data_IF_195138021616
#
_entry.id   IF_195138021616
#
_cell.length_a   1.000
_cell.length_b   1.000
_cell.length_c   1.000
_cell.angle_alpha   90.00
_cell.angle_beta   90.00
_cell.angle_gamma   90.00
#
_symmetry.space_group_name_H-M   'P 1'
#
loop_
_entity.id
_entity.type
_entity.pdbx_description
1 polymer ?
#
# COMPACT_ATOMS: atom_id res chain seq x y z
N UNK A 1 78.17 32.40 -4.96
CA UNK A 1 76.69 32.05 -3.92
C UNK A 1 75.36 31.56 -3.89
N UNK A 2 74.48 31.00 -4.32
CA UNK A 2 73.67 31.25 -4.85
C UNK A 2 72.45 30.70 -3.49
N UNK A 3 71.96 31.66 -2.83
CA UNK A 3 71.14 30.92 -1.57
C UNK A 3 69.87 30.68 -2.03
N UNK A 4 69.45 29.07 -2.00
CA UNK A 4 68.25 28.67 -2.13
C UNK A 4 67.42 29.31 -1.01
N UNK A 5 66.07 29.81 -1.58
CA UNK A 5 65.00 29.93 -0.64
C UNK A 5 64.24 28.84 -0.61
N UNK A 6 64.09 28.01 0.64
CA UNK A 6 62.97 27.44 0.99
C UNK A 6 61.54 27.82 0.59
N UNK A 7 60.99 27.56 0.49
CA UNK A 7 59.09 27.76 0.18
C UNK A 7 58.44 27.12 0.65
N UNK A 8 58.57 27.49 2.40
CA UNK A 8 57.37 26.94 3.40
C UNK A 8 56.19 26.42 2.71
N UNK A 9 55.50 25.27 2.46
CA UNK A 9 54.25 24.60 1.91
C UNK A 9 53.45 25.08 3.31
N UNK A 10 52.79 25.66 3.55
CA UNK A 10 51.69 25.76 4.41
C UNK A 10 50.94 25.08 3.81
N UNK A 11 50.93 23.45 4.84
CA UNK A 11 49.63 22.63 4.74
C UNK A 11 48.18 23.10 5.39
N UNK A 12 47.39 23.88 4.90
CA UNK A 12 45.84 24.44 5.46
C UNK A 12 44.66 22.97 5.42
N UNK A 13 45.15 22.62 6.64
CA UNK A 13 44.04 21.70 6.90
C UNK A 13 42.75 22.45 6.79
N UNK A 14 41.84 21.59 5.95
CA UNK A 14 40.34 21.64 5.90
C UNK A 14 40.09 20.88 6.45
N UNK A 15 39.51 21.16 7.70
CA UNK A 15 38.58 20.84 8.42
C UNK A 15 37.13 20.53 7.75
N UNK A 16 36.54 19.41 7.71
CA UNK A 16 35.34 19.31 6.92
C UNK A 16 34.74 18.91 8.40
N UNK A 17 33.71 19.67 8.41
CA UNK A 17 33.07 19.82 9.78
C UNK A 17 31.80 19.19 8.47
N UNK A 18 32.03 17.60 9.15
CA UNK A 18 30.46 16.88 8.53
C UNK A 18 30.09 17.38 9.32
N UNK A 19 28.79 18.49 9.26
CA UNK A 19 27.33 18.57 10.07
C UNK A 19 26.96 17.29 9.66
N UNK A 20 26.59 16.79 10.36
CA UNK A 20 25.68 15.47 10.48
C UNK A 20 24.43 16.44 10.62
N UNK A 21 23.06 16.98 9.84
CA UNK A 21 21.94 16.84 9.98
C UNK A 21 21.86 15.30 10.45
N UNK A 22 21.36 15.41 11.67
CA UNK A 22 20.49 14.48 12.42
C UNK A 22 19.01 15.07 12.13
N UNK A 23 18.29 14.62 10.50
CA UNK A 23 17.28 14.88 10.52
C UNK A 23 16.43 14.57 11.42
N UNK A 24 15.24 14.80 12.33
CA UNK A 24 14.69 14.72 13.19
C UNK A 24 13.77 13.60 11.58
N UNK A 25 14.07 12.18 12.15
CA UNK A 25 12.58 11.65 11.58
C UNK A 25 11.63 11.26 11.76
N UNK A 26 10.87 12.16 12.00
CA UNK A 26 9.33 12.28 12.31
C UNK A 26 9.03 10.71 12.32
N UNK A 27 8.48 10.48 13.52
CA UNK A 27 7.91 8.98 13.80
C UNK A 27 6.68 8.68 12.77
N UNK A 28 6.55 8.46 11.46
CA UNK A 28 5.59 8.22 10.83
C UNK A 28 4.84 7.32 11.88
N UNK A 29 3.48 7.68 12.41
CA UNK A 29 2.24 7.16 13.19
C UNK A 29 2.19 5.63 12.54
N UNK A 30 2.32 4.14 13.00
CA UNK A 30 2.32 3.22 12.17
C UNK A 30 0.80 3.05 11.72
N UNK A 31 0.80 2.71 10.35
CA UNK A 31 -0.66 2.28 10.15
C UNK A 31 -1.15 1.68 10.96
N UNK A 32 -2.82 1.97 11.16
CA UNK A 32 -3.69 0.45 11.58
C UNK A 32 -4.18 0.01 10.68
N UNK A 33 -3.79 -1.12 9.85
CA UNK A 33 -4.18 -1.99 8.97
C UNK A 33 -5.69 -2.09 8.73
N UNK A 34 -5.86 -2.85 10.69
CA UNK A 34 -7.51 -3.14 10.76
C UNK A 34 -8.21 -2.52 10.46
N UNK A 35 -8.29 -1.13 9.62
CA UNK A 35 -9.20 0.10 9.30
C UNK A 35 -10.04 -0.56 8.37
N UNK A 36 -9.49 -0.95 7.68
CA UNK A 36 -9.68 -1.37 6.33
C UNK A 36 -10.40 -3.00 6.42
N UNK A 37 -10.64 -3.62 7.45
CA UNK A 37 -11.35 -4.10 7.53
C UNK A 37 -12.69 -4.17 7.56
N UNK A 38 -13.41 -5.08 7.17
CA UNK A 38 -14.85 -5.01 6.72
C UNK A 38 -15.69 -5.58 5.49
N UNK A 39 -16.74 -5.27 5.39
CA UNK A 39 -17.28 -5.61 3.64
C UNK A 39 -17.27 -4.89 3.00
N UNK A 40 -16.77 -4.18 1.31
CA UNK A 40 -16.76 -3.38 0.42
C UNK A 40 -17.28 -3.96 -0.95
N UNK A 41 -17.97 -3.09 -1.13
CA UNK A 41 -18.58 -3.00 -2.40
C UNK A 41 -18.22 -2.72 -3.87
N UNK A 42 -18.23 -2.73 -4.87
CA UNK A 42 -17.42 -2.03 -6.20
C UNK A 42 -18.65 -1.85 -6.58
N UNK A 43 -18.61 -0.20 -6.80
CA UNK A 43 -19.75 0.39 -7.63
C UNK A 43 -20.46 0.29 -8.31
N UNK A 44 -19.83 -0.55 -9.41
CA UNK A 44 -20.27 -0.94 -10.52
C UNK A 44 -20.55 -2.18 -10.86
N UNK A 45 -20.34 -3.07 -10.09
CA UNK A 45 -21.12 -4.41 -10.41
C UNK A 45 -21.60 -5.37 -8.77
N UNK A 46 -21.74 -6.18 -9.16
CA UNK A 46 -21.96 -7.01 -7.81
C UNK A 46 -21.05 -7.56 -7.33
N UNK A 47 -19.92 -7.07 -7.45
CA UNK A 47 -18.90 -7.73 -6.65
C UNK A 47 -18.21 -6.92 -5.12
N UNK A 48 -17.75 -7.73 -4.38
CA UNK A 48 -17.77 -7.95 -3.25
C UNK A 48 -16.65 -8.10 -2.72
N UNK A 49 -15.39 -7.20 -1.64
CA UNK A 49 -14.87 -7.77 -1.04
C UNK A 49 -14.58 -7.91 0.40
N UNK A 50 -14.35 -9.23 1.14
CA UNK A 50 -14.65 -9.23 2.87
C UNK A 50 -13.39 -9.14 3.38
N UNK A 51 -12.77 -8.37 4.00
CA UNK A 51 -11.19 -8.51 4.25
C UNK A 51 -11.70 -8.51 6.23
N UNK A 52 -11.04 -9.53 6.76
CA UNK A 52 -10.95 -10.13 7.71
C UNK A 52 -9.81 -10.36 8.66
N UNK A 53 -9.60 -10.66 9.94
CA UNK A 53 -8.07 -10.62 10.33
C UNK A 53 -6.96 -9.84 9.77
N UNK A 54 -7.62 -8.27 9.57
CA UNK A 54 -6.08 -7.71 9.65
C UNK A 54 -4.86 -7.42 10.40
N UNK A 55 -3.94 -8.27 10.25
CA UNK A 55 -2.65 -8.32 11.19
C UNK A 55 -1.47 -6.90 11.25
N UNK A 56 -1.24 -6.27 11.99
CA UNK A 56 -0.13 -5.64 11.65
C UNK A 56 1.14 -5.44 11.03
N UNK A 57 1.22 -6.55 10.83
CA UNK A 57 2.23 -7.42 9.49
C UNK A 57 1.93 -6.91 8.15
N UNK A 58 0.87 -7.33 7.97
CA UNK A 58 -0.11 -6.90 6.70
C UNK A 58 -0.84 -8.63 6.15
N UNK A 59 -0.51 -9.43 7.33
CA UNK A 59 -1.11 -10.58 7.47
C UNK A 59 -2.86 -10.49 7.66
N UNK A 60 -3.51 -10.91 6.35
CA UNK A 60 -5.17 -11.05 6.59
C UNK A 60 -5.97 -12.10 6.10
N UNK A 61 -7.24 -12.15 6.13
CA UNK A 61 -8.52 -13.07 5.33
C UNK A 61 -9.11 -12.47 4.46
N UNK A 62 -8.57 -12.69 3.00
CA UNK A 62 -9.57 -11.76 1.88
C UNK A 62 -10.40 -12.79 1.29
N UNK A 63 -11.55 -12.72 1.39
CA UNK A 63 -12.78 -13.54 0.48
C UNK A 63 -12.99 -12.04 -0.71
N UNK A 64 -13.58 -12.89 -1.52
CA UNK A 64 -13.97 -12.36 -2.86
C UNK A 64 -15.11 -12.80 -3.40
N UNK A 65 -16.35 -12.19 -3.93
CA UNK A 65 -17.69 -12.73 -4.50
C UNK A 65 -18.25 -12.07 -5.57
N UNK A 66 -18.89 -12.47 -6.69
CA UNK A 66 -19.57 -12.12 -7.50
C UNK A 66 -20.62 -12.79 -8.48
N UNK A 67 -21.48 -12.92 -7.98
CA UNK A 67 -21.70 -12.97 -6.26
C UNK A 67 -21.51 -13.94 -5.50
N UNK A 68 -21.30 -15.06 -6.25
CA UNK A 68 -20.58 -16.58 -5.51
C UNK A 68 -19.32 -16.10 -5.17
N UNK A 69 -18.73 -17.46 -4.67
CA UNK A 69 -17.50 -17.11 -4.45
C UNK A 69 -15.90 -17.60 -4.97
N UNK A 70 -15.15 -16.21 -5.09
CA UNK A 70 -14.14 -16.65 -6.23
C UNK A 70 -13.12 -16.70 -4.61
N UNK A 71 -12.56 -17.39 -5.39
CA UNK A 71 -11.25 -18.13 -4.26
C UNK A 71 -9.97 -17.05 -4.57
N UNK A 72 -9.58 -16.80 -3.42
CA UNK A 72 -8.06 -16.29 -3.45
C UNK A 72 -7.06 -16.73 -3.56
N UNK A 73 -6.22 -16.46 -4.17
CA UNK A 73 -4.82 -16.88 -4.37
C UNK A 73 -3.90 -16.19 -2.92
N UNK A 74 -3.50 -14.75 -3.30
CA UNK A 74 -3.30 -14.52 -2.47
C UNK A 74 -3.30 -12.76 -2.14
N UNK A 75 -3.25 -12.44 -0.82
CA UNK A 75 -3.72 -11.09 -0.33
C UNK A 75 -3.01 -10.69 0.89
N UNK A 76 -2.28 -8.92 0.61
CA UNK A 76 -1.46 -8.33 1.38
C UNK A 76 -1.90 -7.03 1.34
N UNK A 77 -1.82 -6.84 2.36
CA UNK A 77 -2.45 -5.17 3.21
C UNK A 77 -0.62 -4.88 3.64
N UNK A 78 -0.59 -3.37 3.01
CA UNK A 78 1.08 -2.82 3.29
C UNK A 78 0.74 -1.74 3.46
N UNK A 79 1.66 -1.01 3.48
CA UNK A 79 1.93 0.81 3.70
C UNK A 79 2.34 1.13 2.31
N UNK A 80 2.28 1.78 1.43
CA UNK A 80 2.70 2.58 0.33
C UNK A 80 2.32 3.57 -0.06
N UNK A 81 3.26 5.07 -0.46
CA UNK A 81 3.66 6.21 -0.56
C UNK A 81 1.87 7.16 0.85
N UNK A 82 2.47 6.85 1.71
CA UNK A 82 1.84 7.62 2.98
C UNK A 82 0.54 6.84 3.21
N UNK A 83 -0.07 5.65 2.56
CA UNK A 83 -1.53 4.90 1.94
C UNK A 83 -1.47 3.61 2.19
N UNK A 84 -2.44 3.20 3.21
CA UNK A 84 -2.76 1.87 2.93
C UNK A 84 -3.47 1.27 1.91
N UNK A 85 -2.22 -0.14 1.34
CA UNK A 85 -2.78 -0.97 0.20
C UNK A 85 -2.55 -2.04 0.46
N UNK A 86 -3.85 -2.40 -0.40
CA UNK A 86 -4.47 -3.73 -0.58
C UNK A 86 -4.41 -4.55 -2.06
N UNK A 87 -3.60 -5.25 -1.67
CA UNK A 87 -3.25 -6.38 -2.84
C UNK A 87 -4.69 -7.69 -2.71
N UNK A 88 -4.89 -8.29 -4.11
CA UNK A 88 -5.50 -9.22 -4.19
C UNK A 88 -5.47 -10.06 -5.42
N UNK A 89 -4.97 -11.02 -5.46
CA UNK A 89 -5.15 -11.72 -6.65
C UNK A 89 -5.97 -12.95 -6.89
N UNK A 90 -6.89 -13.43 -7.59
CA UNK A 90 -7.57 -14.14 -7.93
C UNK A 90 -7.60 -15.12 -8.58
N UNK A 91 -7.78 -16.63 -8.57
CA UNK A 91 -7.27 -18.21 -8.79
C UNK A 91 -8.36 -19.11 -9.69
N UNK A 92 -9.29 -18.49 -9.28
CA UNK A 92 -10.72 -19.39 -10.06
C UNK A 92 -10.86 -19.35 -11.46
N UNK A 93 -11.50 -20.39 -12.34
CA UNK A 93 -11.43 -20.40 -13.17
C UNK A 93 -12.65 -19.42 -13.96
N UNK A 94 -11.78 -18.46 -14.83
CA UNK A 94 -12.03 -17.21 -15.56
C UNK A 94 -11.68 -15.79 -14.73
N UNK A 95 -10.70 -16.36 -13.58
CA UNK A 95 -10.02 -15.37 -13.04
C UNK A 95 -8.38 -15.11 -12.67
N UNK A 96 -8.23 -16.50 -13.27
CA UNK A 96 -6.73 -16.58 -13.23
C UNK A 96 -5.66 -15.72 -13.59
N UNK A 97 -4.86 -15.22 -12.51
CA UNK A 97 -3.96 -13.73 -12.48
C UNK A 97 -4.61 -12.60 -12.44
N UNK A 98 -6.09 -12.19 -12.42
CA UNK A 98 -6.37 -11.09 -12.03
C UNK A 98 -6.52 -10.96 -10.52
N UNK A 99 -5.96 -9.20 -10.96
CA UNK A 99 -5.35 -8.95 -9.36
C UNK A 99 -5.79 -7.40 -9.39
N UNK A 100 -6.37 -6.91 -8.06
CA UNK A 100 -6.71 -5.53 -7.39
C UNK A 100 -5.53 -5.27 -6.60
N UNK A 101 -4.83 -3.71 -7.18
CA UNK A 101 -4.43 -3.00 -6.12
C UNK A 101 -4.70 -1.65 -5.41
N UNK A 102 -5.67 -1.93 -4.96
CA UNK A 102 -6.53 -1.12 -4.12
C UNK A 102 -5.83 -0.38 -3.07
N UNK A 103 -5.74 1.18 -2.84
CA UNK A 103 -5.55 2.28 -1.87
C UNK A 103 -7.00 2.80 -0.99
N UNK A 104 -6.84 2.76 0.11
CA UNK A 104 -7.49 3.25 1.32
C UNK A 104 -7.77 4.67 1.26
N UNK A 105 -8.49 5.38 1.06
CA UNK A 105 -9.29 7.01 0.93
C UNK A 105 -10.23 6.96 2.56
N UNK A 106 -9.22 7.71 3.68
CA UNK A 106 -9.85 7.77 4.47
C UNK A 106 -11.06 8.89 4.77
N UNK A 107 -11.03 9.86 3.88
CA UNK A 107 -11.79 10.95 4.17
C UNK A 107 -13.22 10.13 3.50
N UNK A 108 -13.09 9.62 2.39
CA UNK A 108 -14.37 8.87 1.74
C UNK A 108 -15.01 7.63 1.79
N UNK A 109 -14.09 7.37 2.76
CA UNK A 109 -13.75 5.53 3.18
C UNK A 109 -14.19 4.67 2.27
N UNK A 110 -13.35 4.51 1.31
CA UNK A 110 -13.63 4.18 0.02
C UNK A 110 -12.18 3.16 -0.20
N UNK A 111 -12.01 1.78 -1.05
CA UNK A 111 -10.70 1.75 -1.40
C UNK A 111 -10.89 1.45 -2.74
N UNK A 112 -9.77 2.77 -3.44
CA UNK A 112 -9.77 2.90 -5.08
C UNK A 112 -8.38 2.39 -5.66
N UNK A 113 -8.69 1.82 -6.75
CA UNK A 113 -7.28 1.75 -7.88
C UNK A 113 -7.80 0.94 -8.89
N UNK A 114 -7.08 -0.13 -9.31
CA UNK A 114 -6.73 -0.57 -10.37
C UNK A 114 -7.41 -2.15 -10.02
N UNK A 115 -7.96 -2.98 -11.55
CA UNK A 115 -8.44 -4.34 -11.77
C UNK A 115 -7.53 -4.68 -12.96
N UNK A 116 -6.76 -5.22 -12.97
CA UNK A 116 -6.44 -6.20 -13.80
C UNK A 116 -6.73 -7.37 -14.30
N UNK A 117 -7.62 -7.58 -15.48
CA UNK A 117 -8.21 -8.91 -15.91
C UNK A 117 -6.96 -9.57 -16.73
N UNK A 118 -6.37 -10.30 -16.42
CA UNK A 118 -5.43 -11.17 -17.14
C UNK A 118 -5.93 -11.77 -18.34
N UNK A 119 -6.91 -12.68 -18.57
CA UNK A 119 -7.41 -13.31 -19.48
C UNK A 119 -7.42 -12.02 -21.13
N UNK A 120 -7.75 -10.80 -20.74
CA UNK A 120 -7.66 -9.66 -22.04
C UNK A 120 -6.33 -8.83 -21.66
N UNK A 121 -5.83 -8.69 -21.05
CA UNK A 121 -4.67 -8.16 -20.42
C UNK A 121 -4.99 -6.38 -20.23
N UNK A 122 -5.97 -6.61 -19.40
CA UNK A 122 -6.47 -5.08 -19.35
C UNK A 122 -6.71 -4.77 -18.01
N UNK A 123 -6.46 -3.02 -18.01
CA UNK A 123 -6.80 -2.23 -16.20
C UNK A 123 -7.67 -1.70 -16.45
N UNK A 124 -8.78 -2.07 -15.39
CA UNK A 124 -9.71 -1.01 -14.88
C UNK A 124 -9.77 -0.29 -13.44
N UNK A 125 -9.86 0.90 -14.09
CA UNK A 125 -10.17 1.66 -12.62
C UNK A 125 -11.18 1.00 -11.63
N UNK A 126 -11.21 1.31 -10.48
CA UNK A 126 -11.99 0.56 -9.45
C UNK A 126 -12.56 1.17 -8.18
N UNK A 127 -13.44 1.49 -7.89
CA UNK A 127 -14.01 1.97 -6.71
C UNK A 127 -14.71 0.95 -5.73
N UNK A 128 -14.28 0.76 -4.38
CA UNK A 128 -15.52 -0.05 -3.49
C UNK A 128 -15.55 0.67 -2.44
N UNK A 129 -17.03 0.70 -1.74
CA UNK A 129 -17.74 1.33 -0.77
C UNK A 129 -18.02 0.82 0.39
N UNK A 130 -17.62 1.31 1.44
CA UNK A 130 -18.34 0.06 2.98
C UNK A 130 -19.26 -0.42 3.06
N UNK A 131 -19.80 -1.30 2.60
CA UNK A 131 -21.06 -1.88 3.31
C UNK A 131 -21.23 -1.05 4.80
N UNK A 132 -22.36 -1.00 4.56
CA UNK A 132 -22.94 -0.73 6.44
C UNK A 132 -23.42 -1.99 6.65
N UNK A 133 -23.24 -2.52 8.51
CA UNK A 133 -23.14 -3.62 8.88
C UNK A 133 -24.54 -3.43 8.98
N UNK A 134 -25.71 -4.14 8.17
CA UNK A 134 -26.69 -3.87 8.18
C UNK A 134 -27.42 -4.19 9.94
N UNK A 135 -27.82 -3.01 10.52
CA UNK A 135 -28.43 -2.95 11.77
C UNK A 135 -29.48 -3.54 12.24
N UNK A 136 -29.73 -4.53 12.25
CA UNK A 136 -30.88 -5.83 12.57
C UNK A 136 -31.51 -4.79 13.96
N UNK A 137 -32.56 -3.80 13.51
CA UNK A 137 -33.20 -3.45 14.18
C UNK A 137 -34.25 -4.04 14.98
N UNK A 138 -33.91 -4.81 16.09
CA UNK A 138 -35.30 -5.83 16.90
C UNK A 138 -36.64 -4.35 17.07
#
# INVERSE_FOLDING_TARGET
>A
MKRKKTTALAAAAFCLALMHMAGNAASAKPFKFSVIAGQWARIDGSYTLRVENVMSDGTSDVSYFNPGRIHVAESRVSAQEGRIKLFVELRDEGYPGCTYTLFYYPEEDVLAGAYYQAAVGRTYEVIFVRKEARKTGF
#
